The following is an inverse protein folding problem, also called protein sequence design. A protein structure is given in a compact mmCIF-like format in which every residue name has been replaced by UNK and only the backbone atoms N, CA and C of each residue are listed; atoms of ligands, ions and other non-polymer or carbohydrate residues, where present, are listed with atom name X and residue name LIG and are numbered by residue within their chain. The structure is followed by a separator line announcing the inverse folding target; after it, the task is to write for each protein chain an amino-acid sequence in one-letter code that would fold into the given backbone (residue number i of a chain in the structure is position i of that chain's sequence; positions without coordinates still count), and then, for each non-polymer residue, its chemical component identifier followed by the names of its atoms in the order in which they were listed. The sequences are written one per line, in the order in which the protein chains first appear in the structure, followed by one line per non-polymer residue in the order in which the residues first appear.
data_IF_899855768272
#
_entry.id   IF_899855768272
#
_cell.length_a   1.000
_cell.length_b   1.000
_cell.length_c   1.000
_cell.angle_alpha   90.00
_cell.angle_beta   90.00
_cell.angle_gamma   90.00
#
_symmetry.space_group_name_H-M   'P 1'
#
loop_
_entity.id
_entity.type
_entity.pdbx_description
1 polymer ?
#
# COMPACT_ATOMS: atom_id res chain seq x y z
N UNK A 1 5.17 -2.70 3.33
CA UNK A 1 5.76 -1.40 3.05
C UNK A 1 5.49 -0.05 2.49
N UNK A 2 4.15 0.25 2.27
CA UNK A 2 3.25 1.64 2.01
C UNK A 2 3.35 1.80 3.27
N UNK A 3 2.47 1.42 4.20
CA UNK A 3 2.48 2.00 5.69
C UNK A 3 3.85 2.33 6.63
N UNK A 4 4.97 1.15 6.48
CA UNK A 4 6.00 1.61 7.16
C UNK A 4 6.32 2.62 6.47
N UNK A 5 6.81 2.94 5.01
CA UNK A 5 7.70 3.66 4.32
C UNK A 5 7.08 5.31 4.60
N UNK A 6 5.36 5.58 4.63
CA UNK A 6 4.90 6.30 5.07
C UNK A 6 5.26 7.19 6.04
N UNK A 7 4.64 6.05 6.90
CA UNK A 7 4.93 6.38 8.60
C UNK A 7 6.47 7.15 9.12
N UNK A 8 7.36 6.33 8.54
CA UNK A 8 8.88 6.66 8.89
C UNK A 8 8.99 7.83 7.82
N UNK A 9 8.20 8.25 6.96
CA UNK A 9 8.38 9.97 6.13
C UNK A 9 7.61 11.11 7.15
N UNK A 10 6.65 10.39 7.86
CA UNK A 10 6.23 11.48 8.50
C UNK A 10 7.05 11.37 9.63
N UNK A 11 7.67 10.46 10.59
CA UNK A 11 8.32 10.49 11.75
C UNK A 11 10.01 11.54 11.56
N UNK A 12 10.41 11.20 10.66
CA UNK A 12 11.18 12.53 9.92
C UNK A 12 10.77 13.33 9.56
N UNK A 13 9.81 14.10 9.40
CA UNK A 13 9.15 15.29 9.59
C UNK A 13 9.14 15.67 7.66
N UNK A 14 9.53 14.33 6.87
CA UNK A 14 8.96 14.56 5.13
C UNK A 14 7.38 14.79 5.03
N UNK A 15 6.75 15.92 4.49
CA UNK A 15 5.85 15.29 3.92
C UNK A 15 5.18 14.75 2.79
N UNK A 16 4.49 13.37 2.24
CA UNK A 16 4.32 12.93 1.11
C UNK A 16 3.02 13.73 0.57
N UNK A 17 3.20 14.09 -0.52
CA UNK A 17 2.34 14.69 -1.25
C UNK A 17 1.13 13.79 -2.42
N UNK A 18 2.04 13.11 -2.51
CA UNK A 18 1.69 12.19 -4.11
C UNK A 18 2.32 10.87 -3.53
N UNK A 19 1.05 9.83 -3.78
CA UNK A 19 1.68 7.55 -3.56
C UNK A 19 1.24 7.41 -4.92
N UNK A 20 1.62 6.93 -5.86
CA UNK A 20 1.35 6.29 -7.05
C UNK A 20 1.47 4.80 -6.61
N UNK A 21 0.37 3.87 -6.92
CA UNK A 21 0.63 2.45 -6.20
C UNK A 21 0.58 1.90 -7.23
N UNK A 22 1.04 1.04 -8.52
CA UNK A 22 1.06 0.41 -9.58
C UNK A 22 1.30 -1.28 -9.35
N UNK A 23 0.40 -2.00 -9.52
CA UNK A 23 0.33 -3.49 -9.09
C UNK A 23 0.09 -4.38 -10.34
N UNK A 24 1.00 -5.40 -10.84
CA UNK A 24 0.00 -6.32 -11.96
C UNK A 24 0.63 -7.73 -11.18
N UNK A 25 0.26 -8.45 -11.81
CA UNK A 25 0.13 -9.84 -11.62
C UNK A 25 -0.69 -11.13 -12.15
N UNK A 26 -0.25 -12.15 -12.19
CA UNK A 26 -1.32 -13.05 -13.50
C UNK A 26 -1.85 -14.55 -12.76
N UNK A 27 -1.96 -14.06 -11.26
CA UNK A 27 -2.84 -15.44 -11.13
C UNK A 27 -4.14 -15.26 -10.73
N UNK A 28 -4.83 -16.17 -10.16
CA UNK A 28 -6.52 -15.94 -10.28
C UNK A 28 -6.96 -14.73 -8.90
N UNK A 29 -6.08 -14.25 -8.46
CA UNK A 29 -6.61 -13.34 -7.43
C UNK A 29 -6.69 -12.08 -8.35
N UNK A 30 -5.59 -11.97 -9.21
CA UNK A 30 -5.96 -10.52 -10.04
C UNK A 30 -6.34 -10.56 -10.92
N UNK A 31 -7.13 -11.71 -11.85
CA UNK A 31 -8.17 -12.60 -12.79
C UNK A 31 -9.14 -11.70 -11.98
N UNK A 32 -9.62 -11.96 -11.16
CA UNK A 32 -11.01 -11.73 -10.41
C UNK A 32 -11.11 -10.14 -10.57
N UNK A 33 -10.23 -9.48 -9.78
CA UNK A 33 -9.70 -8.07 -9.63
C UNK A 33 -10.01 -6.96 -10.90
N UNK A 34 -9.88 -8.17 -11.83
CA UNK A 34 -10.38 -7.56 -13.68
C UNK A 34 -11.76 -6.76 -13.30
N UNK A 35 -12.81 -7.17 -12.92
CA UNK A 35 -13.68 -7.28 -12.57
C UNK A 35 -14.21 -5.69 -11.19
N UNK A 36 -14.78 -5.02 -12.21
CA UNK A 36 -14.37 -3.24 -11.58
C UNK A 36 -15.20 -3.46 -9.95
N UNK A 37 -16.23 -4.21 -9.70
CA UNK A 37 -16.84 -4.11 -8.15
C UNK A 37 -16.05 -4.98 -7.26
N UNK A 38 -15.10 -6.13 -7.61
CA UNK A 38 -14.17 -6.38 -6.85
C UNK A 38 -13.03 -5.94 -6.88
N UNK A 39 -12.39 -5.19 -7.67
CA UNK A 39 -11.66 -3.72 -7.23
C UNK A 39 -11.47 -3.14 -6.18
N UNK A 40 -12.87 -2.61 -6.55
CA UNK A 40 -13.44 -1.29 -5.61
C UNK A 40 -13.33 -1.51 -3.84
N UNK A 41 -13.59 -3.05 -3.54
CA UNK A 41 -12.92 -3.38 -2.22
C UNK A 41 -11.61 -3.51 -2.21
N UNK A 42 -10.72 -3.70 -2.72
CA UNK A 42 -9.23 -3.30 -2.57
C UNK A 42 -8.61 -2.38 -2.48
N UNK A 43 -9.55 -1.34 -3.55
CA UNK A 43 -9.06 -0.20 -3.49
C UNK A 43 -9.05 0.71 -2.43
N UNK A 44 -10.30 0.74 -1.74
CA UNK A 44 -10.66 1.26 -0.52
C UNK A 44 -9.55 1.17 0.65
N UNK A 45 -9.71 -0.79 0.98
CA UNK A 45 -8.54 -1.21 1.88
C UNK A 45 -7.37 -0.82 1.84
N UNK A 46 -6.83 -0.68 0.79
CA UNK A 46 -5.36 -0.12 0.61
C UNK A 46 -5.32 1.42 0.56
N UNK A 47 -6.40 1.76 0.54
CA UNK A 47 -6.11 3.59 0.07
C UNK A 47 -6.52 4.35 1.54
N UNK A 48 -7.44 3.60 2.54
CA UNK A 48 -7.42 3.80 3.72
C UNK A 48 -6.35 3.46 4.66
N UNK A 49 -5.21 3.16 4.18
CA UNK A 49 -3.63 2.84 5.16
C UNK A 49 -3.33 4.36 5.49
N UNK A 50 -3.48 5.19 4.16
CA UNK A 50 -2.57 6.50 4.47
C UNK A 50 -3.93 7.55 5.28
N UNK A 51 -5.11 7.26 4.86
CA UNK A 51 -5.90 8.53 5.69
C UNK A 51 -5.56 8.97 7.17
N UNK A 52 -5.44 7.77 7.96
CA UNK A 52 -5.22 7.64 9.15
C UNK A 52 -4.16 8.07 9.86
N UNK A 53 -2.98 8.48 9.20
CA UNK A 53 -1.59 8.91 9.07
C UNK A 53 -2.02 10.54 8.65
N UNK A 54 -2.60 10.87 8.21
CA UNK A 54 -2.76 11.87 7.37
C UNK A 54 -3.72 12.71 8.51
N UNK A 55 -4.70 12.16 8.93
CA UNK A 55 -5.69 12.62 10.21
C UNK A 55 -4.67 12.49 11.65
N UNK A 56 -3.47 12.03 11.17
CA UNK A 56 -2.75 12.31 13.38
C UNK A 56 -2.00 13.52 13.10
N UNK A 57 -1.90 13.65 11.86
CA UNK A 57 -0.50 14.74 11.42
C UNK A 57 -0.72 16.19 11.12
N UNK A 58 -1.97 17.32 11.87
CA UNK A 58 -2.01 18.67 11.71
C UNK A 58 -1.02 19.58 11.31
N UNK A 59 0.26 19.46 12.25
CA UNK A 59 1.57 19.86 11.20
C UNK A 59 1.69 19.94 9.63
N UNK A 60 1.39 18.99 9.07
CA UNK A 60 2.03 18.96 7.77
C UNK A 60 0.54 19.60 6.59
N UNK A 61 -0.95 18.29 7.10
CA UNK A 61 -2.14 18.90 6.22
C UNK A 61 -3.15 19.56 6.87
N UNK A 62 -3.76 20.71 6.24
CA UNK A 62 -4.94 21.38 6.79
C UNK A 62 -5.76 20.43 7.04
N UNK A 63 -7.01 20.59 7.63
CA UNK A 63 -8.01 19.87 7.72
C UNK A 63 -8.78 19.77 6.45
N UNK A 64 -9.19 18.59 5.91
CA UNK A 64 -9.57 17.97 4.81
C UNK A 64 -8.49 17.86 3.14
N UNK A 65 -7.72 18.33 3.70
CA UNK A 65 -5.96 18.18 2.56
C UNK A 65 -5.57 16.61 2.97
N UNK A 66 -5.34 16.00 1.77
CA UNK A 66 -5.19 14.85 1.75
C UNK A 66 -4.11 14.74 -0.04
N UNK A 67 -3.02 13.67 0.78
CA UNK A 67 -2.15 13.19 -0.36
C UNK A 67 -2.93 12.80 -1.60
N UNK A 68 -2.82 13.10 -3.02
CA UNK A 68 -3.15 12.41 -3.73
C UNK A 68 -2.63 10.78 -3.96
N UNK A 69 -3.43 10.04 -3.60
CA UNK A 69 -3.82 8.53 -3.60
C UNK A 69 -4.10 7.52 -4.48
N UNK A 70 -3.48 7.05 -5.99
CA UNK A 70 -3.78 6.26 -6.88
C UNK A 70 -3.32 4.88 -6.74
N UNK A 71 -4.32 4.04 -6.84
CA UNK A 71 -3.73 2.27 -6.67
C UNK A 71 -4.41 1.92 -8.44
N UNK A 72 -3.40 1.22 -8.62
CA UNK A 72 -4.01 0.13 -9.94
C UNK A 72 -3.38 -0.98 -9.72
N UNK A 73 -4.27 -1.60 -10.72
CA UNK A 73 -4.25 -3.12 -10.16
C UNK A 73 -4.54 -3.53 -11.61
N UNK A 74 -3.50 -4.32 -12.17
CA UNK A 74 -3.79 -5.05 -13.62
C UNK A 74 -3.48 -6.60 -13.60
N UNK A 75 -4.26 -7.34 -14.68
CA UNK A 75 -4.25 -9.07 -14.55
C UNK A 75 -2.81 -8.70 -15.90
N UNK A 76 -2.20 -10.04 -15.55
CA UNK A 76 -0.63 -9.94 -16.83
C UNK A 76 -0.91 -11.09 -16.63
N UNK A 77 -0.53 -12.03 -17.41
CA UNK A 77 -0.93 -13.43 -17.06
C UNK A 77 0.72 -14.04 -17.28
N UNK A 78 1.58 -13.34 -18.33
CA UNK A 78 3.06 -13.73 -17.76
C UNK A 78 3.73 -14.02 -16.59
N UNK A 79 3.50 -13.62 -15.75
CA UNK A 79 3.89 -13.28 -14.64
C UNK A 79 3.45 -14.04 -13.20
N UNK A 80 2.72 -14.56 -13.57
CA UNK A 80 1.72 -16.17 -12.68
C UNK A 80 1.65 -15.24 -11.24
N UNK A 81 1.69 -16.06 -10.74
CA UNK A 81 1.97 -15.75 -9.03
C UNK A 81 3.18 -14.70 -8.41
N UNK A 82 4.04 -14.24 -9.45
CA UNK A 82 5.43 -13.19 -9.48
C UNK A 82 4.56 -11.89 -9.83
N UNK A 83 4.02 -11.32 -8.16
CA UNK A 83 3.04 -9.91 -8.37
C UNK A 83 4.74 -9.07 -8.20
N UNK A 84 4.40 -8.27 -8.95
CA UNK A 84 5.13 -6.45 -9.40
C UNK A 84 4.21 -5.40 -8.87
N UNK A 85 5.22 -4.68 -7.74
CA UNK A 85 4.51 -3.69 -7.29
C UNK A 85 5.51 -2.96 -7.79
N UNK A 86 5.21 -1.23 -8.23
CA UNK A 86 6.06 0.12 -8.85
C UNK A 86 4.80 1.01 -7.87
N UNK A 87 5.42 1.57 -6.83
CA UNK A 87 5.34 3.07 -5.78
C UNK A 87 6.11 3.95 -6.66
N UNK A 88 5.75 4.77 -6.17
CA UNK A 88 6.37 6.46 -6.56
C UNK A 88 5.60 6.73 -5.42
N UNK A 89 6.45 7.51 -4.49
CA UNK A 89 6.37 8.34 -3.30
C UNK A 89 6.80 9.90 -3.64
N UNK A 90 6.07 10.84 -4.07
CA UNK A 90 6.29 12.56 -4.19
C UNK A 90 6.24 12.78 -2.78
N UNK A 91 7.65 13.55 -2.44
CA UNK A 91 7.14 14.44 -1.05
C UNK A 91 7.84 16.02 -0.88
N UNK A 92 7.18 16.72 -0.30
CA UNK A 92 7.95 18.01 -0.10
C UNK A 92 8.82 18.10 1.08
N UNK A 93 10.20 18.57 1.30
CA UNK A 93 11.14 18.86 1.97
C UNK A 93 11.68 20.28 1.88
N UNK A 94 12.52 20.36 3.03
CA UNK A 94 12.43 21.81 3.19
C UNK A 94 12.78 22.85 2.44
N UNK A 95 12.34 23.91 2.33
CA UNK A 95 12.57 25.40 1.81
C UNK A 95 11.64 25.14 -0.52
N UNK A 96 10.93 24.30 0.52
CA UNK A 96 9.75 23.52 -1.34
C UNK A 96 10.55 22.84 -2.05
N UNK A 97 11.66 22.19 -1.44
CA UNK A 97 12.35 21.08 -2.48
C UNK A 97 11.65 20.13 -2.75
N UNK A 98 11.73 19.15 -3.22
CA UNK A 98 11.05 17.70 -3.46
C UNK A 98 11.89 16.54 -3.39
N UNK A 99 11.26 15.75 -2.77
CA UNK A 99 12.20 14.45 -2.94
C UNK A 99 11.05 13.01 -3.46
N UNK A 100 11.53 12.16 -4.36
CA UNK A 100 10.52 11.13 -5.02
C UNK A 100 11.60 10.38 -5.09
N UNK A 101 10.77 9.36 -4.37
CA UNK A 101 11.41 7.73 -4.29
C UNK A 101 10.32 6.74 -4.79
N UNK A 102 11.22 5.81 -5.79
CA UNK A 102 10.32 5.22 -6.74
C UNK A 102 10.91 3.52 -6.15
N UNK A 103 10.00 3.00 -5.77
CA UNK A 103 9.94 1.73 -5.71
C UNK A 103 9.83 0.45 -6.88
N UNK A 104 10.13 -0.45 -6.73
CA UNK A 104 9.96 -1.79 -7.78
C UNK A 104 10.28 -3.07 -7.06
N UNK A 105 9.03 -3.78 -6.80
CA UNK A 105 9.25 -4.81 -5.67
C UNK A 105 8.61 -5.91 -6.49
N UNK A 106 9.47 -6.97 -6.39
CA UNK A 106 8.58 -8.26 -7.07
C UNK A 106 8.89 -9.55 -5.90
N UNK A 107 7.81 -9.84 -5.65
CA UNK A 107 7.68 -10.97 -4.81
C UNK A 107 6.66 -12.00 -5.25
N UNK A 108 6.56 -13.14 -4.66
CA UNK A 108 5.78 -14.07 -4.96
C UNK A 108 4.76 -14.15 -4.18
N UNK A 109 3.55 -13.68 -4.38
CA UNK A 109 2.31 -13.33 -3.90
C UNK A 109 1.71 -13.69 -2.70
N UNK A 110 2.17 -15.69 -2.93
CA UNK A 110 1.32 -16.75 -1.93
C UNK A 110 2.34 -17.13 -0.86
N UNK A 111 3.73 -16.76 -1.59
CA UNK A 111 5.01 -17.40 -0.57
C UNK A 111 5.04 -15.76 0.50
N UNK A 112 4.18 -14.83 0.58
CA UNK A 112 4.51 -13.44 1.32
C UNK A 112 2.84 -14.31 2.64
N UNK A 113 2.16 -14.27 1.78
CA UNK A 113 0.46 -14.42 1.92
C UNK A 113 0.82 -15.92 3.20
N UNK A 114 1.04 -16.98 2.59
CA UNK A 114 1.18 -18.13 3.40
C UNK A 114 1.64 -18.75 5.19
N UNK A 115 2.70 -17.01 5.34
CA UNK A 115 3.28 -17.30 6.55
C UNK A 115 2.19 -16.39 7.14
N UNK A 116 2.03 -15.24 7.01
CA UNK A 116 0.51 -14.08 7.66
C UNK A 116 -0.34 -15.26 7.87
N UNK A 117 -0.74 -16.23 7.01
CA UNK A 117 -2.31 -17.08 7.38
C UNK A 117 -1.50 -18.06 8.94
N UNK A 118 -0.26 -18.55 8.88
CA UNK A 118 0.12 -19.46 10.03
C UNK A 118 0.22 -18.16 10.99
N UNK A 119 0.59 -17.12 11.01
CA UNK A 119 0.55 -16.33 12.28
C UNK A 119 -0.85 -15.94 12.66
N UNK A 120 -1.58 -15.75 11.60
CA UNK A 120 -3.29 -15.55 12.33
C UNK A 120 -4.03 -16.93 12.78
N UNK A 121 -4.10 -17.99 12.20
CA UNK A 121 -4.14 -19.34 12.95
C UNK A 121 -3.53 -19.38 14.10
N UNK A 122 -1.92 -18.86 14.18
CA UNK A 122 -1.29 -19.23 15.48
C UNK A 122 -2.02 -18.65 16.80
N UNK A 123 -2.11 -16.92 16.54
CA UNK A 123 -2.92 -16.11 17.15
C UNK A 123 -4.12 -16.09 17.65
N UNK A 124 -4.93 -16.25 16.60
CA UNK A 124 -6.48 -16.59 17.04
C UNK A 124 -6.80 -17.57 18.16
N UNK A 125 -5.87 -18.87 17.70
CA UNK A 125 -5.61 -20.17 18.67
C UNK A 125 -5.44 -20.11 20.18
N UNK A 126 -4.23 -19.03 19.81
CA UNK A 126 -4.12 -18.74 21.42
C UNK A 126 -4.97 -17.76 22.43
N UNK A 127 -5.60 -17.48 21.55
CA UNK A 127 -6.54 -15.78 21.93
C UNK A 127 -7.71 -17.07 22.65
N UNK A 128 -8.11 -17.85 22.18
CA UNK A 128 -9.33 -18.84 22.56
C UNK A 128 -8.48 -19.44 23.65
N UNK A 129 -7.39 -19.56 24.42
CA UNK A 129 -7.49 -19.93 25.34
C UNK A 129 -6.65 -19.00 26.39
N UNK A 130 -6.56 -17.73 26.48
CA UNK A 130 -6.59 -16.84 27.14
C UNK A 130 -8.12 -16.10 27.60
#
# INVERSE_FOLDING_TARGET
MKSVLVDFLFGVGIKPTSIASYNHQGNNDDMNLSATQIFSSKEISKSGMVHDMVVSNDIFYNPEEHPDDVIVIKYMSYVGDSKRAMDEYSSEIFMGGKNTTVLHNTREDSLLVAPIILDLVLLAELDTRI
#
